data_IF_561962512076
#
_entry.id   IF_561962512076
#
_cell.length_a   1.000
_cell.length_b   1.000
_cell.length_c   1.000
_cell.angle_alpha   90.00
_cell.angle_beta   90.00
_cell.angle_gamma   90.00
#
_symmetry.space_group_name_H-M   'P 1'
#
loop_
_entity.id
_entity.type
_entity.pdbx_description
1 polymer ?
2 non-polymer ?
3 non-polymer ?
4 water ?
#
# COMPACT_ATOMS: atom_id res chain seq x y z
N UNK A 1 6.91 -16.04 -3.09
CA UNK A 1 7.51 -14.67 -3.02
C UNK A 1 7.58 -14.09 -4.45
N UNK A 2 6.55 -13.32 -4.84
CA UNK A 2 6.54 -12.71 -6.18
C UNK A 2 7.45 -11.49 -6.16
N UNK A 3 7.24 -10.61 -5.17
CA UNK A 3 7.97 -9.36 -5.06
C UNK A 3 9.38 -9.68 -4.56
N UNK A 4 10.40 -9.19 -5.28
CA UNK A 4 11.83 -9.39 -4.99
C UNK A 4 12.57 -8.04 -4.90
N UNK A 5 11.85 -7.08 -4.33
CA UNK A 5 12.44 -5.82 -3.96
C UNK A 5 11.92 -5.51 -2.56
N UNK A 6 12.83 -5.48 -1.58
CA UNK A 6 12.54 -4.98 -0.26
C UNK A 6 13.59 -3.94 0.09
N UNK A 7 13.17 -3.06 0.99
CA UNK A 7 13.94 -1.94 1.49
C UNK A 7 14.95 -2.56 2.46
N UNK A 8 16.23 -2.38 2.18
CA UNK A 8 17.25 -2.69 3.14
C UNK A 8 17.35 -1.56 4.17
N UNK A 9 17.47 -1.97 5.44
CA UNK A 9 17.75 -1.06 6.54
C UNK A 9 16.51 -0.28 6.94
N UNK A 10 15.32 -0.82 6.64
CA UNK A 10 14.10 -0.11 6.95
C UNK A 10 14.04 0.22 8.45
N UNK A 11 13.79 1.50 8.73
CA UNK A 11 13.47 1.91 10.10
C UNK A 11 11.96 2.18 10.19
N UNK A 12 11.19 1.24 10.74
CA UNK A 12 9.73 1.29 10.64
C UNK A 12 9.19 2.52 11.40
N UNK A 13 9.85 2.97 12.48
CA UNK A 13 9.35 4.10 13.25
C UNK A 13 9.26 5.35 12.36
N UNK A 14 10.14 5.44 11.34
CA UNK A 14 10.27 6.60 10.50
C UNK A 14 9.22 6.65 9.38
N UNK A 15 8.37 5.63 9.24
CA UNK A 15 7.22 5.74 8.33
C UNK A 15 5.97 6.23 9.06
N UNK A 16 6.08 6.62 10.32
CA UNK A 16 4.93 7.06 11.08
C UNK A 16 4.37 8.32 10.40
N UNK A 17 3.05 8.49 10.54
CA UNK A 17 2.39 9.72 10.15
C UNK A 17 1.51 9.60 8.92
N UNK A 18 1.33 10.77 8.29
CA UNK A 18 0.41 11.00 7.18
C UNK A 18 0.97 10.49 5.83
N UNK A 19 0.12 9.76 5.09
CA UNK A 19 0.42 9.35 3.76
C UNK A 19 -0.84 9.45 2.90
N UNK A 20 -0.57 9.56 1.60
CA UNK A 20 -1.51 9.62 0.48
C UNK A 20 -1.24 8.47 -0.50
N UNK A 21 -2.30 7.76 -0.85
CA UNK A 21 -2.16 6.74 -1.91
C UNK A 21 -2.22 7.38 -3.30
N UNK A 22 -1.05 7.78 -3.83
CA UNK A 22 -1.00 8.53 -5.07
C UNK A 22 -1.30 7.64 -6.30
N UNK A 23 -0.81 6.40 -6.27
CA UNK A 23 -1.00 5.40 -7.35
C UNK A 23 -1.08 4.00 -6.77
N UNK A 24 -1.88 3.18 -7.46
CA UNK A 24 -2.11 1.79 -7.07
C UNK A 24 -2.03 0.95 -8.33
N UNK A 25 -1.60 -0.30 -8.18
CA UNK A 25 -1.60 -1.26 -9.27
C UNK A 25 -1.87 -2.66 -8.71
N UNK A 26 -2.43 -3.56 -9.52
CA UNK A 26 -2.72 -4.88 -9.07
C UNK A 26 -2.56 -5.87 -10.22
N UNK A 27 -2.46 -7.16 -9.86
CA UNK A 27 -2.21 -8.22 -10.77
C UNK A 27 -3.49 -8.57 -11.52
N UNK A 28 -4.65 -8.21 -10.97
CA UNK A 28 -5.91 -8.56 -11.56
C UNK A 28 -6.81 -7.32 -11.49
N UNK A 29 -7.50 -7.03 -12.59
CA UNK A 29 -8.28 -5.83 -12.77
C UNK A 29 -9.34 -5.76 -11.67
N UNK A 30 -9.92 -6.94 -11.37
CA UNK A 30 -10.97 -7.09 -10.41
C UNK A 30 -10.51 -6.64 -9.00
N UNK A 31 -9.21 -6.59 -8.70
CA UNK A 31 -8.74 -6.17 -7.36
C UNK A 31 -8.88 -4.66 -7.10
N UNK A 32 -8.97 -3.84 -8.16
CA UNK A 32 -9.00 -2.40 -8.06
C UNK A 32 -10.10 -1.73 -8.91
N UNK A 33 -10.89 -2.43 -9.75
CA UNK A 33 -11.67 -1.78 -10.84
C UNK A 33 -12.84 -0.92 -10.30
N UNK A 34 -13.72 -1.48 -9.45
CA UNK A 34 -14.80 -0.69 -8.83
C UNK A 34 -14.30 0.03 -7.57
N UNK A 35 -15.08 1.04 -7.14
CA UNK A 35 -14.79 1.80 -5.93
C UNK A 35 -14.80 0.83 -4.72
N UNK A 36 -15.57 -0.26 -4.80
CA UNK A 36 -15.69 -1.26 -3.74
C UNK A 36 -14.81 -2.50 -3.94
N UNK A 37 -13.88 -2.46 -4.89
CA UNK A 37 -12.97 -3.55 -5.16
C UNK A 37 -12.16 -3.84 -3.91
N UNK A 38 -11.76 -5.12 -3.70
CA UNK A 38 -11.17 -5.55 -2.44
C UNK A 38 -9.86 -4.87 -2.03
N UNK A 39 -9.01 -4.52 -3.00
CA UNK A 39 -7.80 -3.86 -2.60
C UNK A 39 -7.80 -2.38 -2.96
N UNK A 40 -8.98 -1.82 -3.25
CA UNK A 40 -9.04 -0.36 -3.43
C UNK A 40 -9.08 0.29 -2.05
N UNK A 41 -7.90 0.55 -1.49
CA UNK A 41 -7.79 1.11 -0.15
C UNK A 41 -6.90 2.34 -0.21
N UNK A 42 -7.28 3.33 0.59
CA UNK A 42 -6.69 4.64 0.55
C UNK A 42 -6.05 4.83 1.92
N UNK A 43 -4.71 4.90 1.96
CA UNK A 43 -3.97 4.96 3.19
C UNK A 43 -4.16 6.36 3.77
N UNK A 44 -4.37 6.42 5.09
CA UNK A 44 -4.52 7.69 5.81
C UNK A 44 -3.25 7.93 6.66
N UNK A 45 -2.91 6.92 7.46
CA UNK A 45 -1.89 7.14 8.46
C UNK A 45 -1.26 5.78 8.75
N UNK A 46 0.05 5.84 9.03
CA UNK A 46 0.74 4.69 9.55
C UNK A 46 1.22 4.96 10.98
N UNK A 47 0.86 4.02 11.86
CA UNK A 47 1.22 4.09 13.27
C UNK A 47 1.99 2.81 13.63
N UNK A 48 3.33 2.86 13.53
CA UNK A 48 4.16 1.80 14.12
C UNK A 48 4.04 1.72 15.65
N UNK A 49 4.12 0.50 16.22
CA UNK A 49 4.08 0.33 17.70
C UNK A 49 5.53 0.30 18.25
N UNK A 50 5.72 0.54 19.57
CA UNK A 50 7.03 0.32 20.22
C UNK A 50 7.82 -1.05 20.09
N UNK A 51 6.99 -2.12 19.94
CA UNK A 51 7.46 -3.49 19.60
C UNK A 51 7.62 -3.68 18.07
N UNK A 52 7.26 -2.70 17.24
CA UNK A 52 7.55 -2.68 15.81
C UNK A 52 6.47 -3.30 14.94
N UNK A 53 5.26 -3.56 15.46
CA UNK A 53 4.06 -3.83 14.65
C UNK A 53 3.63 -2.53 13.95
N UNK A 54 2.70 -2.63 13.02
CA UNK A 54 2.33 -1.46 12.25
C UNK A 54 0.81 -1.42 12.13
N UNK A 55 0.21 -0.45 12.84
CA UNK A 55 -1.20 -0.09 12.78
C UNK A 55 -1.43 0.85 11.59
N UNK A 56 -2.40 0.49 10.74
CA UNK A 56 -2.68 1.21 9.52
C UNK A 56 -4.10 1.77 9.61
N UNK A 57 -4.25 3.07 9.37
CA UNK A 57 -5.56 3.69 9.22
C UNK A 57 -5.74 3.92 7.72
N UNK A 58 -6.92 3.54 7.21
CA UNK A 58 -7.20 3.75 5.80
C UNK A 58 -8.71 3.90 5.61
N UNK A 59 -9.08 4.28 4.39
CA UNK A 59 -10.48 4.34 4.01
C UNK A 59 -10.74 3.27 2.95
N UNK A 60 -11.99 2.79 2.88
CA UNK A 60 -12.37 1.83 1.86
C UNK A 60 -13.86 2.08 1.56
N UNK A 61 -14.23 2.02 0.30
CA UNK A 61 -15.62 2.12 -0.06
C UNK A 61 -16.30 0.78 0.17
N UNK A 62 -17.28 0.76 1.07
CA UNK A 62 -18.09 -0.40 1.44
C UNK A 62 -19.55 0.02 1.60
N UNK A 63 -20.44 -0.70 0.92
CA UNK A 63 -21.88 -0.51 1.01
C UNK A 63 -22.24 0.95 0.71
N UNK A 64 -21.82 1.45 -0.46
CA UNK A 64 -22.18 2.79 -0.94
C UNK A 64 -21.69 3.93 -0.06
N UNK A 65 -20.61 3.73 0.70
CA UNK A 65 -20.15 4.71 1.67
C UNK A 65 -18.64 4.55 1.81
N UNK A 66 -17.98 5.66 2.19
CA UNK A 66 -16.58 5.66 2.46
C UNK A 66 -16.38 5.37 3.94
N UNK A 67 -15.80 4.21 4.26
CA UNK A 67 -15.65 3.69 5.63
C UNK A 67 -14.19 3.79 6.10
N UNK A 68 -14.03 4.16 7.37
CA UNK A 68 -12.73 4.18 8.02
C UNK A 68 -12.35 2.75 8.39
N UNK A 69 -11.10 2.37 8.21
CA UNK A 69 -10.71 1.03 8.65
C UNK A 69 -9.42 1.16 9.45
N UNK A 70 -9.25 0.28 10.43
CA UNK A 70 -8.00 0.15 11.18
C UNK A 70 -7.56 -1.32 11.08
N UNK A 71 -6.35 -1.53 10.55
CA UNK A 71 -5.67 -2.81 10.27
C UNK A 71 -4.37 -2.91 11.11
N UNK A 72 -4.04 -4.12 11.57
CA UNK A 72 -2.75 -4.32 12.24
C UNK A 72 -1.92 -5.30 11.40
N UNK A 73 -0.74 -4.82 10.98
CA UNK A 73 0.25 -5.60 10.28
C UNK A 73 1.35 -5.96 11.29
N UNK A 74 1.44 -7.23 11.63
CA UNK A 74 2.41 -7.72 12.58
C UNK A 74 3.79 -7.92 11.94
N UNK A 75 4.82 -7.59 12.72
CA UNK A 75 6.18 -7.71 12.23
C UNK A 75 6.54 -9.19 12.01
N UNK A 76 7.50 -9.37 11.09
CA UNK A 76 8.17 -10.69 10.95
C UNK A 76 9.66 -10.57 11.36
N UNK A 77 10.44 -11.64 11.04
CA UNK A 77 11.88 -11.57 11.20
C UNK A 77 12.59 -10.71 10.14
N UNK A 78 11.90 -10.40 9.06
CA UNK A 78 12.40 -9.47 8.07
C UNK A 78 11.82 -8.10 8.37
N UNK A 79 12.69 -7.10 8.58
CA UNK A 79 12.21 -5.75 8.88
C UNK A 79 11.23 -5.16 7.84
N UNK A 80 11.37 -5.57 6.58
CA UNK A 80 10.59 -4.93 5.53
C UNK A 80 9.26 -5.66 5.27
N UNK A 81 8.96 -6.76 5.97
CA UNK A 81 7.82 -7.63 5.70
C UNK A 81 6.94 -7.78 6.95
N UNK A 82 5.64 -7.56 6.77
CA UNK A 82 4.64 -7.60 7.83
C UNK A 82 3.53 -8.55 7.37
N UNK A 83 2.76 -9.07 8.32
CA UNK A 83 1.72 -10.02 8.02
C UNK A 83 0.41 -9.41 8.56
N UNK A 84 -0.60 -9.33 7.70
CA UNK A 84 -1.95 -8.93 8.08
C UNK A 84 -2.67 -10.21 8.53
N UNK A 85 -3.39 -10.14 9.65
CA UNK A 85 -4.19 -11.29 10.11
C UNK A 85 -5.57 -11.29 9.43
N UNK A 86 -5.82 -12.33 8.63
CA UNK A 86 -7.09 -12.53 7.93
C UNK A 86 -7.16 -14.00 7.49
N UNK A 87 -8.30 -14.40 6.95
CA UNK A 87 -8.56 -15.79 6.59
C UNK A 87 -7.38 -16.34 5.79
N UNK A 88 -7.02 -15.57 4.75
CA UNK A 88 -5.83 -15.77 3.94
C UNK A 88 -4.73 -14.86 4.53
N UNK A 89 -3.54 -15.44 4.76
CA UNK A 89 -2.43 -14.70 5.37
C UNK A 89 -1.77 -13.77 4.33
N UNK A 90 -1.85 -12.46 4.57
CA UNK A 90 -1.44 -11.51 3.54
C UNK A 90 -0.19 -10.76 4.01
N UNK A 91 0.87 -10.81 3.20
CA UNK A 91 2.14 -10.17 3.48
C UNK A 91 2.15 -8.76 2.89
N UNK A 92 2.64 -7.82 3.70
CA UNK A 92 2.93 -6.48 3.26
C UNK A 92 4.46 -6.35 3.22
N UNK A 93 4.96 -5.88 2.07
CA UNK A 93 6.39 -5.72 1.87
C UNK A 93 6.61 -4.24 1.59
N UNK A 94 7.59 -3.65 2.28
CA UNK A 94 8.04 -2.32 1.95
C UNK A 94 9.18 -2.44 0.95
N UNK A 95 8.97 -1.86 -0.24
CA UNK A 95 9.92 -2.02 -1.34
C UNK A 95 11.03 -0.96 -1.20
N UNK A 96 10.60 0.26 -0.87
CA UNK A 96 11.48 1.39 -0.95
C UNK A 96 10.78 2.56 -0.27
N UNK A 97 11.52 3.31 0.55
CA UNK A 97 10.99 4.56 1.09
C UNK A 97 12.15 5.50 1.38
N UNK A 98 11.88 6.82 1.32
CA UNK A 98 12.85 7.79 1.81
C UNK A 98 12.28 8.48 3.06
N UNK A 99 11.14 7.98 3.59
CA UNK A 99 10.55 8.39 4.87
C UNK A 99 9.89 9.79 4.79
N UNK A 100 10.58 10.72 4.12
CA UNK A 100 10.22 12.12 3.97
C UNK A 100 9.34 12.43 2.76
N UNK A 101 9.30 11.61 1.69
CA UNK A 101 8.58 11.94 0.47
C UNK A 101 7.68 10.76 0.02
N UNK A 102 8.26 9.56 -0.17
CA UNK A 102 7.52 8.48 -0.75
C UNK A 102 7.77 7.16 0.00
N UNK A 103 6.81 6.26 -0.12
CA UNK A 103 7.01 4.86 0.28
C UNK A 103 6.30 3.97 -0.74
N UNK A 104 6.99 2.92 -1.21
CA UNK A 104 6.37 1.94 -2.09
C UNK A 104 6.16 0.68 -1.28
N UNK A 105 4.97 0.07 -1.40
CA UNK A 105 4.71 -1.18 -0.75
C UNK A 105 3.83 -2.04 -1.68
N UNK A 106 3.87 -3.35 -1.44
CA UNK A 106 3.03 -4.34 -2.11
C UNK A 106 2.38 -5.24 -1.06
N UNK A 107 1.19 -5.74 -1.36
CA UNK A 107 0.57 -6.73 -0.52
C UNK A 107 0.35 -7.92 -1.43
N UNK A 108 0.66 -9.12 -0.95
CA UNK A 108 0.46 -10.28 -1.75
C UNK A 108 -0.21 -11.32 -0.87
N UNK A 109 -1.06 -12.14 -1.48
CA UNK A 109 -1.58 -13.34 -0.88
C UNK A 109 -0.48 -14.41 -0.87
N UNK A 110 -0.28 -15.04 0.29
CA UNK A 110 0.79 -16.02 0.48
C UNK A 110 0.73 -17.08 -0.61
N UNK A 111 -0.38 -17.84 -0.67
CA UNK A 111 -0.50 -18.89 -1.66
C UNK A 111 -1.85 -18.77 -2.38
N UNK A 112 -1.81 -18.83 -3.71
CA UNK A 112 -3.00 -18.86 -4.57
C UNK A 112 -2.49 -19.25 -5.96
N UNK A 113 -3.25 -20.02 -6.79
CA UNK A 113 -2.84 -20.26 -8.18
C UNK A 113 -2.81 -18.94 -8.94
N UNK A 114 -1.59 -18.44 -9.23
CA UNK A 114 -1.36 -17.10 -9.78
C UNK A 114 -1.66 -16.02 -8.72
N UNK A 115 -1.08 -16.14 -7.52
CA UNK A 115 -1.56 -15.38 -6.36
C UNK A 115 -1.57 -13.87 -6.65
N UNK A 116 -2.55 -13.21 -6.03
CA UNK A 116 -2.90 -11.84 -6.29
C UNK A 116 -1.93 -10.91 -5.56
N UNK A 117 -1.90 -9.65 -6.00
CA UNK A 117 -0.85 -8.73 -5.65
C UNK A 117 -1.32 -7.32 -5.98
N UNK A 118 -1.22 -6.43 -5.00
CA UNK A 118 -1.43 -5.00 -5.18
C UNK A 118 -0.32 -4.18 -4.56
N UNK A 119 0.05 -3.09 -5.22
CA UNK A 119 1.15 -2.27 -4.82
C UNK A 119 0.70 -0.79 -4.88
N UNK A 120 1.23 0.03 -3.97
CA UNK A 120 0.91 1.45 -4.00
C UNK A 120 2.18 2.28 -3.93
N UNK A 121 2.04 3.48 -4.48
CA UNK A 121 2.98 4.57 -4.29
C UNK A 121 2.33 5.55 -3.30
N UNK A 122 2.90 5.58 -2.10
CA UNK A 122 2.47 6.49 -1.03
C UNK A 122 3.35 7.72 -1.10
N UNK A 123 2.74 8.88 -0.84
CA UNK A 123 3.50 10.11 -0.72
C UNK A 123 2.99 10.90 0.49
N UNK A 124 3.84 11.81 0.98
CA UNK A 124 3.56 12.52 2.23
C UNK A 124 2.58 13.67 2.00
N UNK A 125 2.45 14.15 0.77
CA UNK A 125 1.74 15.39 0.51
C UNK A 125 0.84 15.17 -0.70
N UNK A 126 -0.28 15.92 -0.81
CA UNK A 126 -1.22 15.77 -1.92
C UNK A 126 -0.70 16.48 -3.18
N UNK A 127 0.43 15.97 -3.70
CA UNK A 127 1.10 16.49 -4.87
C UNK A 127 1.47 15.31 -5.75
N UNK A 128 1.48 15.51 -7.07
CA UNK A 128 1.94 14.47 -7.98
C UNK A 128 3.47 14.53 -7.97
N UNK A 129 4.07 13.49 -7.41
CA UNK A 129 5.50 13.34 -7.34
C UNK A 129 5.92 12.43 -8.49
N UNK A 130 6.32 13.04 -9.61
CA UNK A 130 6.72 12.31 -10.81
C UNK A 130 7.90 11.36 -10.48
N UNK A 131 8.83 11.79 -9.62
CA UNK A 131 9.99 10.98 -9.23
C UNK A 131 9.58 9.70 -8.47
N UNK A 132 8.69 9.84 -7.47
CA UNK A 132 8.17 8.69 -6.77
C UNK A 132 7.41 7.81 -7.77
N UNK A 133 6.63 8.39 -8.68
CA UNK A 133 5.86 7.57 -9.66
C UNK A 133 6.76 6.80 -10.64
N UNK A 134 7.90 7.36 -10.95
CA UNK A 134 8.86 6.68 -11.82
C UNK A 134 9.51 5.51 -11.06
N UNK A 135 9.83 5.69 -9.77
CA UNK A 135 10.33 4.62 -8.94
C UNK A 135 9.26 3.52 -8.83
N UNK A 136 8.01 3.90 -8.61
CA UNK A 136 6.93 2.91 -8.55
C UNK A 136 6.81 2.12 -9.88
N UNK A 137 6.76 2.82 -11.02
CA UNK A 137 6.63 2.13 -12.34
C UNK A 137 7.84 1.22 -12.62
N UNK A 138 9.03 1.64 -12.21
CA UNK A 138 10.24 0.80 -12.38
C UNK A 138 10.19 -0.45 -11.50
N UNK A 139 9.78 -0.30 -10.24
CA UNK A 139 9.56 -1.45 -9.35
C UNK A 139 8.51 -2.44 -9.88
N UNK A 140 7.47 -1.95 -10.55
CA UNK A 140 6.39 -2.81 -11.09
C UNK A 140 6.73 -3.42 -12.45
N UNK A 141 7.74 -2.91 -13.15
CA UNK A 141 8.04 -3.26 -14.53
C UNK A 141 8.02 -4.78 -14.75
N UNK A 142 8.53 -5.58 -13.82
CA UNK A 142 8.48 -6.99 -14.09
C UNK A 142 7.34 -7.67 -13.31
N UNK A 143 6.65 -6.97 -12.39
CA UNK A 143 5.52 -7.60 -11.73
C UNK A 143 4.35 -7.76 -12.70
N UNK A 144 3.45 -8.75 -12.55
CA UNK A 144 2.44 -9.00 -13.59
C UNK A 144 1.18 -8.17 -13.27
N UNK A 145 1.29 -6.85 -13.40
CA UNK A 145 0.22 -5.94 -13.08
C UNK A 145 -0.67 -5.80 -14.30
N UNK A 146 -2.00 -5.71 -14.11
CA UNK A 146 -2.93 -5.56 -15.20
C UNK A 146 -3.90 -4.38 -15.00
N UNK A 147 -3.88 -3.71 -13.84
CA UNK A 147 -4.58 -2.46 -13.65
C UNK A 147 -3.63 -1.51 -12.91
N UNK A 148 -3.67 -0.23 -13.26
CA UNK A 148 -2.93 0.81 -12.56
C UNK A 148 -3.84 2.03 -12.55
N UNK A 149 -3.93 2.67 -11.38
CA UNK A 149 -4.73 3.87 -11.12
C UNK A 149 -3.79 4.91 -10.55
N UNK A 150 -4.02 6.18 -10.89
CA UNK A 150 -3.43 7.28 -10.11
C UNK A 150 -4.40 8.44 -9.97
N UNK A 151 -4.07 9.26 -8.97
CA UNK A 151 -5.02 10.24 -8.45
C UNK A 151 -4.41 11.64 -8.49
N UNK A 152 -5.28 12.61 -8.78
CA UNK A 152 -4.88 14.01 -8.88
C UNK A 152 -4.95 14.62 -7.49
N UNK A 153 -4.29 15.78 -7.27
CA UNK A 153 -4.28 16.40 -5.95
C UNK A 153 -5.68 16.72 -5.38
N UNK A 154 -6.64 17.03 -6.26
CA UNK A 154 -8.02 17.32 -5.80
C UNK A 154 -8.56 16.07 -5.10
N UNK A 155 -8.45 14.93 -5.79
CA UNK A 155 -8.92 13.61 -5.31
C UNK A 155 -8.21 13.20 -4.03
N UNK A 156 -6.92 13.49 -3.94
CA UNK A 156 -6.18 13.05 -2.81
C UNK A 156 -6.67 13.71 -1.51
N UNK A 157 -7.32 14.86 -1.63
CA UNK A 157 -7.81 15.59 -0.47
C UNK A 157 -9.25 15.20 -0.12
N UNK A 158 -9.87 14.27 -0.87
CA UNK A 158 -11.23 13.81 -0.64
C UNK A 158 -11.23 12.40 -0.05
N UNK A 159 -12.28 12.11 0.70
CA UNK A 159 -12.47 10.83 1.33
C UNK A 159 -12.70 9.80 0.20
N UNK A 160 -11.89 8.74 0.17
CA UNK A 160 -11.95 7.71 -0.86
C UNK A 160 -11.68 8.29 -2.24
N UNK A 161 -10.97 9.43 -2.30
CA UNK A 161 -10.44 9.96 -3.55
C UNK A 161 -11.56 10.25 -4.56
N UNK A 162 -12.74 10.67 -4.06
CA UNK A 162 -13.93 10.99 -4.90
C UNK A 162 -13.63 12.16 -5.85
X LIG B 1 -11.10 -5.60 4.29
X LIG B 1 -12.15 -5.69 3.59
X LIG B 1 -10.77 -6.43 5.15
X LIG B 1 -10.21 -4.37 4.08
X LIG B 1 -8.72 -4.66 4.17
X LIG B 1 -6.51 -5.00 2.92
X LIG B 1 -5.82 -3.73 3.37
X LIG B 1 -8.03 -4.81 2.81
X LIG B 1 -4.32 -3.93 3.54
X LIG B 1 -3.68 -2.57 3.39
X LIG B 1 -2.22 -2.62 3.76
X LIG B 1 -1.59 -1.23 3.71
X LIG B 1 -0.11 -1.40 3.98
X LIG B 1 0.63 -0.09 4.05
X LIG B 1 1.93 -0.40 4.75
X LIG B 1 3.07 0.48 4.31
X LIG B 1 4.27 0.14 5.15
X LIG C 1 8.92 -14.37 10.85
#
# INVERSE_FOLDING_TARGET
LIVTQTMKGLDIQKVAGTWYSLAMAASDISLLDAQSAPLRVYVEELKPTPEGDLEILLQKWENGECAQKKIIAEKTKIPAVFKIDALNENKVLVLDTDYKKYLLFCMENSAEPEQSLACQCLVRTPEVDDEALEKFDKALKALPMHIRLSFNPTQLEEQCHI
F15 C1 O2 O3 C4 C5 C6 C7 C8 C9 C10 C11 C12 C13 C2 C3 C14 C15
CL CL
#
